data_IF_069536746825
#
_entry.id   IF_069536746825
#
_cell.length_a   1.000
_cell.length_b   1.000
_cell.length_c   1.000
_cell.angle_alpha   90.00
_cell.angle_beta   90.00
_cell.angle_gamma   90.00
#
_symmetry.space_group_name_H-M   'P 1'
#
loop_
_entity.id
_entity.type
_entity.pdbx_description
1 polymer ?
#
# COMPACT_ATOMS: atom_id res chain seq x y z
N UNK A 1 -6.46 75.38 -39.83
CA UNK A 1 -4.90 74.61 -39.05
C UNK A 1 -5.63 73.94 -37.71
N UNK A 2 -6.35 74.39 -36.80
CA UNK A 2 -6.66 74.02 -35.71
C UNK A 2 -8.00 72.88 -35.82
N UNK A 3 -8.45 72.64 -36.93
CA UNK A 3 -9.70 71.74 -36.99
C UNK A 3 -8.73 70.07 -36.97
N UNK A 4 -7.86 69.93 -37.80
CA UNK A 4 -7.00 68.85 -38.08
C UNK A 4 -6.39 68.71 -37.13
N UNK A 5 -5.82 69.56 -35.72
CA UNK A 5 -5.57 69.20 -34.77
C UNK A 5 -5.97 68.57 -33.67
N UNK A 6 -7.45 68.40 -33.61
CA UNK A 6 -8.15 68.25 -32.91
C UNK A 6 -9.00 66.80 -33.59
N UNK A 7 -9.10 66.42 -34.55
CA UNK A 7 -9.45 65.27 -35.33
C UNK A 7 -8.32 64.43 -34.92
N UNK A 8 -7.18 64.79 -34.94
CA UNK A 8 -5.71 63.87 -34.10
C UNK A 8 -5.66 63.51 -33.57
N UNK A 9 -6.17 64.13 -32.39
CA UNK A 9 -5.90 64.12 -30.58
C UNK A 9 -7.37 62.81 -30.48
N UNK A 10 -8.29 63.37 -30.80
CA UNK A 10 -9.31 62.40 -30.95
C UNK A 10 -9.46 60.71 -31.37
N UNK A 11 -8.68 60.74 -32.71
CA UNK A 11 -8.26 59.51 -32.99
C UNK A 11 -7.22 58.85 -32.30
N UNK A 12 -6.38 59.29 -31.90
CA UNK A 12 -5.31 58.57 -31.04
C UNK A 12 -5.73 58.37 -29.39
N UNK A 13 -6.76 59.42 -29.04
CA UNK A 13 -7.26 59.03 -27.91
C UNK A 13 -8.37 57.82 -27.40
N UNK A 14 -8.69 57.91 -28.92
CA UNK A 14 -9.74 56.33 -29.25
C UNK A 14 -8.82 55.21 -29.89
N UNK A 15 -7.92 55.49 -30.19
CA UNK A 15 -6.88 54.25 -30.49
C UNK A 15 -6.29 53.71 -29.11
N UNK A 16 -5.64 54.54 -28.07
CA UNK A 16 -5.42 54.04 -26.92
C UNK A 16 -6.15 53.74 -26.28
N UNK A 17 -7.22 54.41 -26.26
CA UNK A 17 -8.69 53.41 -25.29
C UNK A 17 -8.66 52.37 -25.41
N UNK A 18 -8.96 51.99 -26.81
CA UNK A 18 -9.02 50.31 -27.79
C UNK A 18 -7.67 49.18 -27.39
N UNK A 19 -6.87 50.29 -27.19
CA UNK A 19 -5.56 49.31 -26.96
C UNK A 19 -5.54 48.66 -25.32
N UNK A 20 -6.01 49.78 -24.69
CA UNK A 20 -5.97 49.81 -23.17
C UNK A 20 -7.17 49.04 -22.78
N UNK A 21 -7.96 48.60 -23.38
CA UNK A 21 -9.15 48.02 -23.58
C UNK A 21 -8.80 46.49 -24.05
N UNK A 22 -8.00 46.33 -24.72
CA UNK A 22 -7.66 44.96 -25.52
C UNK A 22 -6.48 44.42 -24.21
N UNK A 23 -5.65 45.33 -24.46
CA UNK A 23 -4.22 45.31 -23.16
C UNK A 23 -4.70 44.95 -21.53
N UNK A 24 -6.41 45.60 -21.22
CA UNK A 24 -6.84 45.00 -19.89
C UNK A 24 -7.64 43.36 -20.10
N UNK A 25 -8.11 43.20 -21.38
CA UNK A 25 -8.51 42.21 -21.66
C UNK A 25 -7.64 41.06 -21.79
N UNK A 26 -6.50 41.15 -22.09
CA UNK A 26 -4.97 40.41 -21.53
C UNK A 26 -4.60 40.61 -20.51
N UNK A 27 -4.87 41.15 -19.74
CA UNK A 27 -4.44 41.36 -18.14
C UNK A 27 -4.97 40.89 -17.61
N UNK A 28 -7.02 41.11 -17.51
CA UNK A 28 -7.90 40.75 -16.85
C UNK A 28 -8.53 38.74 -17.23
N UNK A 29 -6.89 38.23 -17.29
CA UNK A 29 -6.77 36.66 -16.58
C UNK A 29 -7.10 36.61 -15.09
N UNK A 30 -8.77 36.52 -15.23
CA UNK A 30 -8.50 35.98 -13.32
C UNK A 30 -7.51 34.89 -13.08
N UNK A 31 -6.87 35.76 -12.67
CA UNK A 31 -6.01 34.60 -11.63
C UNK A 31 -6.54 33.84 -10.35
N UNK A 32 -6.18 32.24 -10.87
CA UNK A 32 -6.91 31.22 -10.02
C UNK A 32 -7.22 31.23 -8.47
N UNK A 33 -7.12 31.47 -7.93
CA UNK A 33 -7.37 31.54 -6.17
C UNK A 33 -6.58 30.35 -5.77
N UNK A 34 -5.64 30.63 -4.96
CA UNK A 34 -4.56 29.70 -4.19
C UNK A 34 -5.09 30.15 -2.88
N UNK A 35 -5.31 28.62 -2.32
CA UNK A 35 -5.85 28.78 -0.37
C UNK A 35 -5.21 28.12 0.31
N UNK A 36 -4.61 28.64 1.51
CA UNK A 36 -3.48 27.48 2.46
C UNK A 36 -3.82 28.03 3.87
N UNK A 37 -4.08 26.13 4.25
CA UNK A 37 -4.48 26.28 5.57
C UNK A 37 -3.93 25.14 6.38
N UNK A 38 -3.42 25.65 7.56
CA UNK A 38 -2.69 24.81 8.64
C UNK A 38 -3.22 23.09 8.70
N UNK A 39 -2.97 22.26 8.86
CA UNK A 39 -3.05 20.44 9.59
C UNK A 39 -3.05 20.86 10.36
N UNK A 40 -3.36 20.18 11.60
CA UNK A 40 -3.50 19.57 12.82
C UNK A 40 -2.35 18.69 13.23
N UNK A 41 -1.76 19.60 13.68
CA UNK A 41 0.03 18.68 13.95
C UNK A 41 -0.67 16.84 14.44
N UNK A 42 -1.30 16.81 15.38
CA UNK A 42 -1.92 15.82 15.92
C UNK A 42 -2.13 14.11 14.99
N UNK A 43 -2.73 15.35 13.94
CA UNK A 43 -3.11 14.01 12.85
C UNK A 43 -1.95 13.77 11.52
N UNK A 44 -0.69 14.47 12.32
CA UNK A 44 0.27 13.65 10.92
C UNK A 44 1.73 13.46 11.85
N UNK A 45 1.20 13.46 12.61
CA UNK A 45 2.74 13.13 14.04
C UNK A 45 2.98 11.44 13.52
N UNK A 46 1.98 10.14 12.90
CA UNK A 46 2.42 8.98 12.61
C UNK A 46 3.41 9.39 11.31
N UNK A 47 3.07 10.35 10.65
CA UNK A 47 4.08 10.21 9.20
C UNK A 47 5.79 10.33 9.24
N UNK A 48 5.87 10.67 9.96
CA UNK A 48 7.42 10.82 10.65
C UNK A 48 7.89 9.17 10.84
N UNK A 49 7.24 7.79 11.14
CA UNK A 49 7.21 6.48 11.25
C UNK A 49 7.46 6.14 9.44
N UNK A 50 7.28 6.97 8.57
CA UNK A 50 7.01 5.82 7.45
C UNK A 50 8.01 6.70 6.29
N UNK A 51 8.33 7.73 7.04
CA UNK A 51 9.26 9.02 5.74
C UNK A 51 10.30 9.23 6.18
N UNK A 52 11.79 9.24 6.10
CA UNK A 52 12.92 10.00 6.71
C UNK A 52 12.91 11.19 6.65
N UNK A 53 12.40 11.63 5.39
CA UNK A 53 12.71 13.19 5.25
C UNK A 53 11.09 13.64 4.79
N UNK A 54 10.06 13.66 5.74
CA UNK A 54 8.73 14.80 5.85
C UNK A 54 8.83 15.64 4.80
N UNK A 55 9.44 15.93 4.16
CA UNK A 55 9.27 17.38 3.50
C UNK A 55 9.77 17.39 1.89
N UNK A 56 9.96 16.20 1.86
CA UNK A 56 9.99 15.94 0.30
C UNK A 56 8.77 15.14 -0.68
N UNK A 57 7.46 15.11 0.38
CA UNK A 57 6.48 14.81 0.44
C UNK A 57 5.65 15.51 0.00
N UNK A 58 4.95 15.42 -1.28
CA UNK A 58 3.43 15.81 -1.48
C UNK A 58 2.23 15.11 -1.44
N UNK A 59 1.42 14.87 -0.65
CA UNK A 59 0.17 14.54 -0.60
C UNK A 59 -0.75 15.60 -1.75
N UNK A 60 -1.09 14.71 -2.70
CA UNK A 60 -2.43 15.38 -3.83
C UNK A 60 -3.71 14.80 -4.39
N UNK A 61 -4.43 16.11 -4.26
CA UNK A 61 -5.87 15.36 -4.95
C UNK A 61 -6.14 16.16 -6.45
N UNK A 62 -6.87 15.75 -6.82
CA UNK A 62 -7.56 16.32 -8.32
C UNK A 62 -9.26 16.84 -7.96
N UNK A 63 -9.38 17.68 -8.21
CA UNK A 63 -11.33 17.98 -8.74
C UNK A 63 -11.31 18.11 -10.05
N UNK A 64 -12.31 17.30 -10.57
CA UNK A 64 -12.70 17.13 -11.99
C UNK A 64 -14.21 17.46 -12.47
N UNK A 65 -14.41 17.99 -13.63
CA UNK A 65 -15.79 18.45 -14.05
C UNK A 65 -16.53 17.48 -14.37
N UNK A 66 -15.99 16.28 -14.09
CA UNK A 66 -16.24 14.48 -14.94
C UNK A 66 -14.94 13.62 -15.21
N UNK A 67 -14.88 12.33 -15.96
CA UNK A 67 -13.94 11.11 -15.47
C UNK A 67 -13.42 11.45 -16.84
N UNK A 68 -13.53 12.56 -18.33
CA UNK A 68 -12.81 12.35 -19.20
C UNK A 68 -11.77 13.13 -19.21
N UNK A 69 -10.10 13.58 -19.35
CA UNK A 69 -9.91 14.32 -19.60
C UNK A 69 -10.19 14.74 -21.04
N UNK A 70 -10.71 14.37 -21.60
CA UNK A 70 -10.67 14.58 -23.12
C UNK A 70 -11.96 15.63 -22.93
N UNK A 71 -12.83 15.72 -22.48
CA UNK A 71 -14.04 16.40 -22.55
C UNK A 71 -14.21 17.50 -21.02
N UNK A 72 -13.69 17.15 -19.67
CA UNK A 72 -13.88 17.59 -18.23
C UNK A 72 -12.46 18.66 -18.21
N UNK A 73 -12.55 19.85 -17.48
CA UNK A 73 -11.50 19.87 -17.10
C UNK A 73 -10.91 19.86 -15.57
N UNK A 74 -9.47 20.09 -14.61
CA UNK A 74 -9.51 20.52 -13.95
C UNK A 74 -10.08 21.70 -12.72
N UNK A 75 -10.51 21.33 -12.06
CA UNK A 75 -11.11 23.25 -11.14
C UNK A 75 -10.69 22.97 -10.06
N UNK A 76 -9.74 22.10 -9.75
CA UNK A 76 -9.08 22.26 -8.26
C UNK A 76 -7.92 21.02 -8.00
N UNK A 77 -6.85 21.54 -7.74
CA UNK A 77 -5.49 20.86 -7.20
C UNK A 77 -5.22 21.16 -5.69
N UNK A 78 -5.54 20.27 -4.72
CA UNK A 78 -5.22 20.27 -3.55
C UNK A 78 -4.20 19.35 -3.41
N UNK A 79 -3.35 20.27 -2.50
CA UNK A 79 -1.49 19.54 -1.95
C UNK A 79 -1.48 19.72 -0.50
N UNK A 80 -0.64 18.47 0.13
CA UNK A 80 -1.00 18.79 2.05
C UNK A 80 1.01 18.39 1.56
N UNK A 81 1.39 19.06 2.53
CA UNK A 81 3.16 19.16 2.23
C UNK A 81 3.63 19.86 4.06
N UNK A 82 4.62 19.57 4.09
CA UNK A 82 5.23 19.97 5.40
C UNK A 82 6.22 21.42 5.08
N UNK A 83 5.75 22.17 5.66
CA UNK A 83 6.60 23.47 6.21
C UNK A 83 7.27 23.95 7.58
N UNK A 84 8.06 24.63 7.69
CA UNK A 84 8.47 24.98 8.87
C UNK A 84 7.92 25.19 9.90
N UNK A 85 6.48 25.33 9.60
CA UNK A 85 5.27 26.00 10.73
C UNK A 85 4.24 24.39 11.00
N UNK A 86 4.93 23.55 10.21
CA UNK A 86 3.91 22.34 10.44
C UNK A 86 3.27 22.03 8.94
N UNK A 87 2.68 20.90 8.99
CA UNK A 87 1.96 20.64 7.54
C UNK A 87 0.91 21.67 7.10
N UNK A 88 0.92 21.65 6.02
CA UNK A 88 -0.27 22.71 5.81
C UNK A 88 -1.22 22.39 4.05
N UNK A 89 -2.49 22.47 3.79
CA UNK A 89 -2.46 22.39 2.80
C UNK A 89 -2.56 23.78 1.59
N UNK A 90 -2.81 23.51 0.22
CA UNK A 90 -2.18 24.19 -0.74
C UNK A 90 -3.66 24.40 -1.57
N UNK A 91 -4.32 25.28 -2.02
CA UNK A 91 -5.50 24.61 -2.41
C UNK A 91 -5.64 25.64 -4.16
N UNK A 92 -5.05 24.99 -5.15
CA UNK A 92 -5.52 25.94 -6.66
C UNK A 92 -6.56 25.88 -6.84
N UNK A 93 -7.13 26.55 -7.12
CA UNK A 93 -8.74 26.52 -7.43
C UNK A 93 -8.92 27.59 -8.72
N UNK A 94 -9.83 26.92 -9.46
CA UNK A 94 -9.95 27.62 -10.74
C UNK A 94 -11.48 28.64 -10.82
N UNK A 95 -11.65 29.33 -10.78
CA UNK A 95 -12.98 30.20 -10.41
C UNK A 95 -13.87 29.92 -11.78
N UNK A 96 -13.30 30.01 -12.83
CA UNK A 96 -13.90 29.96 -14.20
C UNK A 96 -13.15 29.00 -14.87
N UNK A 97 -13.79 28.24 -16.03
CA UNK A 97 -13.05 26.79 -16.75
C UNK A 97 -11.70 27.63 -17.59
N UNK A 98 -11.98 28.83 -17.95
CA UNK A 98 -10.64 29.74 -18.55
C UNK A 98 -9.35 29.41 -17.67
N UNK A 99 -9.67 29.45 -15.87
CA UNK A 99 -8.40 29.20 -15.23
C UNK A 99 -7.62 28.40 -15.20
N UNK A 100 -8.12 26.94 -15.92
CA UNK A 100 -6.90 25.49 -15.71
C UNK A 100 -5.77 25.32 -16.54
N UNK A 101 -5.61 26.29 -17.22
CA UNK A 101 -4.29 26.36 -17.53
C UNK A 101 -3.20 26.86 -16.67
N UNK A 102 -3.76 27.96 -15.74
CA UNK A 102 -2.94 28.39 -14.65
C UNK A 102 -2.88 27.33 -13.43
N UNK A 103 -3.83 26.92 -12.77
CA UNK A 103 -4.04 26.10 -12.00
C UNK A 103 -3.25 24.65 -11.97
N UNK A 104 -3.10 24.07 -13.44
CA UNK A 104 -2.67 23.17 -14.00
C UNK A 104 -0.47 23.61 -13.64
N UNK A 105 -0.63 25.37 -14.52
CA UNK A 105 0.84 25.06 -14.40
C UNK A 105 1.61 25.61 -13.09
N UNK A 106 0.83 26.52 -11.85
CA UNK A 106 1.09 26.23 -10.80
C UNK A 106 1.39 25.18 -9.90
N UNK A 107 0.23 24.49 -10.51
CA UNK A 107 0.51 22.57 -9.59
C UNK A 107 2.11 22.32 -10.55
N UNK A 108 2.09 22.25 -11.36
CA UNK A 108 3.66 21.93 -11.96
C UNK A 108 4.42 22.12 -11.09
N UNK A 109 4.69 23.67 -11.74
CA UNK A 109 5.99 23.94 -10.84
C UNK A 109 6.08 24.09 -9.30
N UNK A 110 5.13 23.91 -8.70
CA UNK A 110 4.71 23.91 -7.21
C UNK A 110 5.50 22.09 -6.50
N UNK A 111 4.59 21.36 -7.30
CA UNK A 111 4.82 19.99 -6.98
C UNK A 111 6.38 19.27 -7.75
N UNK A 112 7.27 20.23 -8.98
CA UNK A 112 8.61 19.84 -9.49
C UNK A 112 9.53 19.93 -8.05
N UNK A 113 9.26 20.11 -6.80
CA UNK A 113 10.26 20.20 -5.82
C UNK A 113 10.16 19.49 -4.55
N UNK A 114 9.09 18.13 -5.37
CA UNK A 114 8.54 16.87 -4.19
C UNK A 114 9.25 16.12 -4.84
N UNK A 115 9.99 15.00 -4.60
CA UNK A 115 10.46 13.61 -5.27
C UNK A 115 9.36 12.51 -5.10
N UNK A 116 8.47 12.93 -3.62
CA UNK A 116 7.73 11.55 -3.15
C UNK A 116 6.47 12.25 -3.34
N UNK A 117 5.53 11.56 -4.01
CA UNK A 117 4.02 11.67 -4.18
C UNK A 117 3.00 10.62 -3.55
N UNK A 118 2.56 11.43 -2.44
CA UNK A 118 1.56 10.11 -2.33
C UNK A 118 -0.45 10.90 -2.69
N UNK A 119 -0.79 9.85 -3.14
CA UNK A 119 -1.98 10.34 -3.65
C UNK A 119 -2.71 8.66 -3.36
N UNK A 120 -4.34 8.87 -3.62
CA UNK A 120 -5.36 7.60 -3.42
C UNK A 120 -6.13 7.57 -4.89
N UNK A 121 -5.73 6.41 -5.41
CA UNK A 121 -6.05 5.54 -6.51
C UNK A 121 -5.48 6.98 -7.99
N UNK A 122 -4.58 7.83 -7.24
CA UNK A 122 -4.41 9.23 -8.55
C UNK A 122 -2.91 8.43 -9.70
N UNK A 123 -2.54 6.33 -9.58
CA UNK A 123 -1.93 6.34 -10.99
C UNK A 123 -2.92 5.75 -11.57
N UNK A 124 -4.38 5.34 -11.31
CA UNK A 124 -5.56 5.12 -12.30
C UNK A 124 -6.10 6.23 -13.02
N UNK A 125 -6.30 7.41 -11.89
CA UNK A 125 -7.03 8.41 -12.36
C UNK A 125 -6.33 9.90 -12.56
N UNK A 126 -5.75 10.29 -11.29
CA UNK A 126 -5.25 12.18 -11.16
C UNK A 126 -4.35 12.25 -12.10
N UNK A 127 -2.86 11.26 -12.04
CA UNK A 127 -1.60 11.72 -13.28
C UNK A 127 -2.02 11.10 -14.40
N UNK A 128 -2.99 10.56 -14.90
CA UNK A 128 -2.97 10.23 -16.51
C UNK A 128 -3.66 11.65 -16.88
N UNK A 129 -5.18 12.06 -16.12
CA UNK A 129 -5.89 13.12 -16.17
C UNK A 129 -4.80 14.32 -16.71
N UNK A 130 -4.26 14.82 -15.21
CA UNK A 130 -3.05 15.90 -15.67
C UNK A 130 -1.99 16.15 -16.98
N UNK A 131 -1.78 14.51 -16.68
CA UNK A 131 -0.90 14.28 -18.06
C UNK A 131 -1.38 14.53 -19.23
N UNK A 132 -3.29 14.17 -19.48
CA UNK A 132 -3.85 14.52 -20.62
C UNK A 132 -3.92 16.54 -20.63
N UNK A 133 -4.32 16.95 -19.87
CA UNK A 133 -4.61 18.20 -19.38
C UNK A 133 -3.32 18.82 -19.68
N UNK A 134 -2.30 18.81 -19.68
CA UNK A 134 -0.84 19.14 -19.82
C UNK A 134 -0.87 19.32 -20.95
N UNK A 135 -0.71 18.15 -21.51
CA UNK A 135 -0.32 18.06 -23.70
C UNK A 135 -1.11 19.16 -24.34
N UNK A 136 -2.96 19.38 -23.42
CA UNK A 136 -4.14 20.12 -24.56
C UNK A 136 -3.51 21.53 -23.66
N UNK A 137 -2.96 22.09 -22.71
CA UNK A 137 -2.38 23.24 -23.48
C UNK A 137 -0.47 23.68 -23.00
N UNK A 138 -0.02 22.57 -23.88
CA UNK A 138 1.39 22.38 -24.32
C UNK A 138 2.41 22.90 -22.66
N UNK A 139 1.85 22.25 -21.88
CA UNK A 139 2.43 21.91 -20.24
C UNK A 139 3.29 20.89 -19.90
N UNK A 140 4.52 20.94 -19.55
CA UNK A 140 5.54 20.11 -19.12
C UNK A 140 4.83 19.42 -17.32
N UNK A 141 4.46 18.15 -17.28
CA UNK A 141 4.36 17.66 -16.48
C UNK A 141 4.71 16.20 -15.84
N UNK A 142 5.63 16.20 -15.37
CA UNK A 142 6.29 15.28 -14.92
C UNK A 142 5.99 14.39 -13.67
N UNK A 143 5.35 13.23 -13.15
CA UNK A 143 5.20 13.07 -12.07
C UNK A 143 6.14 12.85 -11.37
N UNK A 144 6.19 12.97 -9.46
CA UNK A 144 7.30 12.17 -9.01
C UNK A 144 8.38 10.90 -9.31
N UNK A 145 8.97 10.69 -9.06
CA UNK A 145 9.89 10.00 -9.42
C UNK A 145 9.55 8.23 -8.03
N UNK A 146 9.15 8.69 -7.26
CA UNK A 146 8.45 7.75 -5.82
C UNK A 146 7.10 8.25 -6.07
N UNK A 147 6.06 7.14 -6.31
CA UNK A 147 4.32 7.35 -6.03
C UNK A 147 4.04 6.44 -4.82
N UNK A 148 3.06 6.70 -4.12
CA UNK A 148 2.73 6.34 -2.91
C UNK A 148 1.05 6.15 -3.27
N UNK A 149 0.41 5.21 -3.99
CA UNK A 149 -0.94 4.96 -4.30
C UNK A 149 -1.44 4.34 -3.43
N UNK A 150 -2.13 4.37 -2.29
CA UNK A 150 -2.95 4.11 -0.75
C UNK A 150 -3.43 2.98 -1.35
N UNK A 151 -4.61 3.72 -2.39
CA UNK A 151 -5.76 2.87 -2.84
C UNK A 151 -5.15 1.09 -3.24
N UNK A 152 -3.95 1.41 -4.30
CA UNK A 152 -3.42 0.07 -4.93
C UNK A 152 -2.40 -0.43 -3.72
N UNK A 153 -2.14 0.13 -2.78
CA UNK A 153 -1.35 -0.69 -1.95
C UNK A 153 -2.05 -1.59 -0.65
N UNK A 154 -3.38 -0.58 -0.38
CA UNK A 154 -4.38 -1.51 0.59
C UNK A 154 -5.52 -2.45 0.17
N UNK A 155 -5.61 -1.94 -1.32
CA UNK A 155 -7.03 -2.61 -2.09
C UNK A 155 -6.30 -4.36 -2.31
N UNK A 156 -6.05 -4.86 -2.03
CA UNK A 156 -5.20 -6.29 -2.22
C UNK A 156 -5.44 -6.90 -0.81
N UNK A 157 -5.22 -6.31 0.32
CA UNK A 157 -6.19 -6.58 1.66
C UNK A 157 -7.45 -6.39 2.42
N UNK A 158 -8.47 -6.18 1.41
CA UNK A 158 -10.11 -5.61 1.12
C UNK A 158 -10.49 -6.84 2.43
N UNK A 159 -10.16 -7.93 1.57
CA UNK A 159 -10.61 -9.39 2.06
C UNK A 159 -10.71 -9.79 3.35
N UNK A 160 -9.20 -9.23 3.69
CA UNK A 160 -8.71 -9.81 4.61
C UNK A 160 -8.94 -9.13 6.22
N UNK A 161 -9.04 -7.66 5.30
CA UNK A 161 -9.63 -6.93 6.52
C UNK A 161 -10.96 -6.39 6.63
N UNK A 162 -11.87 -7.48 6.05
CA UNK A 162 -13.10 -7.19 6.03
C UNK A 162 -13.81 -5.92 5.95
N UNK A 163 -13.09 -5.41 4.80
CA UNK A 163 -13.51 -4.18 4.37
C UNK A 163 -15.24 -4.42 3.46
N UNK A 164 -16.18 -3.18 3.08
CA UNK A 164 -17.05 -3.37 2.68
C UNK A 164 -16.84 -3.17 1.14
N UNK A 165 -15.56 -1.89 1.07
CA UNK A 165 -14.69 -1.42 0.08
C UNK A 165 -13.86 -0.90 0.29
N UNK A 166 -12.77 -0.08 -0.41
CA UNK A 166 -11.92 0.78 -0.37
C UNK A 166 -11.79 1.89 -0.98
N UNK A 167 -12.88 2.50 -0.45
CA UNK A 167 -12.86 4.29 -1.17
C UNK A 167 -12.39 4.73 -0.52
N UNK A 168 -12.04 5.94 -0.01
CA UNK A 168 -10.89 6.84 0.96
C UNK A 168 -12.07 6.91 2.39
N UNK A 169 -12.98 7.74 2.32
CA UNK A 169 -13.90 7.60 3.22
C UNK A 169 -14.06 6.04 3.63
N UNK A 170 -14.37 5.09 3.46
CA UNK A 170 -14.63 3.75 3.70
C UNK A 170 -13.12 3.40 4.79
N UNK A 171 -12.38 3.36 4.30
CA UNK A 171 -10.82 3.04 4.82
C UNK A 171 -10.78 4.41 5.99
N UNK A 172 -11.30 5.84 6.05
CA UNK A 172 -11.10 6.60 7.30
C UNK A 172 -12.13 6.42 7.95
N UNK A 173 -13.26 5.82 7.95
CA UNK A 173 -14.08 5.02 8.69
C UNK A 173 -13.41 3.93 9.67
N UNK A 174 -13.10 2.98 8.56
CA UNK A 174 -12.10 2.05 9.49
C UNK A 174 -11.03 2.06 10.34
N UNK A 175 -10.43 2.95 10.19
CA UNK A 175 -9.06 3.50 11.41
C UNK A 175 -9.79 4.44 12.06
N UNK A 176 -11.22 5.20 12.34
CA UNK A 176 -12.39 5.42 12.92
C UNK A 176 -11.71 7.19 12.86
N UNK A 177 -11.63 7.53 11.82
CA UNK A 177 -11.74 8.70 11.38
C UNK A 177 -13.47 9.28 10.80
N UNK A 178 -14.20 10.20 10.96
CA UNK A 178 -15.25 10.96 10.38
C UNK A 178 -15.08 11.89 10.20
N UNK A 179 -15.77 12.29 9.14
CA UNK A 179 -15.91 13.97 8.28
C UNK A 179 -16.91 14.21 8.79
N UNK A 180 -16.71 15.51 8.02
CA UNK A 180 -17.93 16.57 8.19
C UNK A 180 -18.73 16.66 6.66
N UNK A 181 -18.33 16.42 5.82
CA UNK A 181 -18.19 16.17 4.26
C UNK A 181 -19.28 15.13 3.76
N UNK A 182 -20.52 15.42 3.32
CA UNK A 182 -21.51 15.24 3.09
C UNK A 182 -21.59 14.07 1.31
N UNK A 183 -21.02 14.73 1.12
CA UNK A 183 -21.15 15.09 -0.80
C UNK A 183 -20.23 13.69 -1.32
N UNK A 184 -20.23 13.37 -2.60
CA UNK A 184 -20.04 12.60 -3.64
C UNK A 184 -18.84 13.28 -4.41
N UNK A 185 -17.91 13.18 -5.36
CA UNK A 185 -17.10 13.51 -6.15
C UNK A 185 -18.30 14.32 -7.32
N UNK A 186 -19.16 12.96 -7.59
CA UNK A 186 -20.39 13.16 -8.70
C UNK A 186 -21.52 14.60 -8.28
N UNK A 187 -21.42 14.61 -6.85
CA UNK A 187 -22.52 16.10 -6.57
C UNK A 187 -21.80 17.38 -7.07
N UNK A 188 -20.27 17.01 -6.51
CA UNK A 188 -19.47 18.68 -6.73
C UNK A 188 -19.39 18.97 -7.84
N UNK A 189 -19.62 18.24 -9.40
CA UNK A 189 -19.44 18.43 -10.24
C UNK A 189 -20.62 19.75 -10.39
N UNK A 190 -21.22 19.36 -10.15
CA UNK A 190 -22.66 20.27 -10.60
C UNK A 190 -22.96 21.56 -9.89
N UNK A 191 -22.13 21.31 -8.19
CA UNK A 191 -21.95 22.61 -7.05
C UNK A 191 -21.28 23.55 -8.51
N UNK A 192 -19.92 22.47 -8.86
CA UNK A 192 -18.86 23.75 -9.18
C UNK A 192 -19.32 24.69 -10.59
N UNK A 193 -20.22 24.00 -11.24
CA UNK A 193 -21.01 24.42 -12.72
C UNK A 193 -21.60 25.77 -11.83
N UNK A 194 -22.64 25.22 -10.81
CA UNK A 194 -23.57 25.88 -9.87
C UNK A 194 -22.90 27.54 -9.74
N UNK A 195 -21.07 27.33 -9.17
CA UNK A 195 -20.42 28.20 -8.45
C UNK A 195 -19.98 29.20 -10.15
N UNK A 196 -19.64 28.88 -10.90
CA UNK A 196 -18.96 29.13 -12.33
C UNK A 196 -20.12 29.97 -13.04
N UNK A 197 -21.18 30.24 -12.94
CA UNK A 197 -22.53 30.52 -13.06
C UNK A 197 -22.63 31.67 -11.93
N UNK A 198 -22.49 31.27 -10.85
CA UNK A 198 -23.30 32.45 -9.42
C UNK A 198 -22.12 32.55 -8.76
N UNK A 199 -21.20 32.93 -7.96
CA UNK A 199 -20.35 32.35 -7.32
C UNK A 199 -21.12 32.87 -6.31
N UNK A 200 -20.68 32.21 -5.17
CA UNK A 200 -21.13 32.15 -3.77
C UNK A 200 -20.13 31.95 -3.02
N UNK A 201 -20.11 32.43 -1.55
CA UNK A 201 -19.23 31.77 -0.51
C UNK A 201 -19.32 30.78 -0.12
N UNK A 202 -20.42 30.28 0.02
CA UNK A 202 -21.09 29.36 0.72
C UNK A 202 -21.03 27.92 -0.66
N UNK A 203 -21.02 28.07 -1.77
CA UNK A 203 -20.65 26.79 -2.77
C UNK A 203 -18.94 27.23 -3.33
N UNK A 204 -18.27 27.85 -2.97
CA UNK A 204 -16.73 27.77 -2.60
C UNK A 204 -16.36 27.11 -1.30
N UNK A 205 -16.90 27.65 -0.36
CA UNK A 205 -16.67 26.55 0.80
C UNK A 205 -16.87 25.52 0.76
N UNK A 206 -18.35 24.68 0.38
CA UNK A 206 -17.96 23.29 0.12
C UNK A 206 -17.09 22.83 -0.66
N UNK A 207 -16.94 23.11 -2.01
CA UNK A 207 -16.07 22.86 -2.93
C UNK A 207 -14.44 22.57 -2.04
N UNK A 208 -14.06 23.52 -1.63
CA UNK A 208 -12.64 23.40 -1.35
C UNK A 208 -12.41 23.40 0.12
N UNK A 209 -14.13 22.70 0.95
CA UNK A 209 -14.06 21.87 1.71
C UNK A 209 -13.56 20.40 1.71
N UNK A 210 -14.67 20.14 1.19
CA UNK A 210 -14.28 18.31 0.03
C UNK A 210 -12.88 18.22 0.06
N UNK A 211 -11.96 19.06 -0.94
CA UNK A 211 -10.72 18.49 -1.11
C UNK A 211 -9.83 18.71 -0.20
N UNK A 212 -9.87 20.06 0.74
CA UNK A 212 -9.42 20.00 2.07
C UNK A 212 -9.13 18.74 2.90
N UNK A 213 -10.18 18.44 3.28
CA UNK A 213 -10.50 16.90 4.43
C UNK A 213 -10.22 16.07 3.68
N UNK A 214 -9.77 15.69 2.50
CA UNK A 214 -9.90 14.56 1.32
C UNK A 214 -7.58 14.40 1.97
N UNK A 215 -7.45 15.67 1.77
CA UNK A 215 -5.92 16.01 2.28
C UNK A 215 -5.67 15.76 3.44
N UNK A 216 -6.53 15.88 4.76
CA UNK A 216 -6.15 15.94 5.84
C UNK A 216 -6.64 14.42 6.18
N UNK A 217 -7.83 14.09 5.55
CA UNK A 217 -7.83 12.80 6.11
C UNK A 217 -7.10 11.44 5.68
N UNK A 218 -6.36 11.73 4.23
CA UNK A 218 -4.90 10.93 3.48
C UNK A 218 -3.83 11.26 4.07
N UNK A 219 -3.85 12.62 4.80
CA UNK A 219 -2.54 12.23 5.93
C UNK A 219 -2.65 11.51 6.61
N UNK A 220 -3.96 11.06 7.37
CA UNK A 220 -4.36 10.31 8.79
C UNK A 220 -4.41 8.96 8.06
N UNK A 221 -4.74 9.01 7.32
CA UNK A 221 -5.03 7.25 6.44
C UNK A 221 -3.83 7.08 6.06
N UNK A 222 -2.64 7.55 5.69
CA UNK A 222 -1.40 7.13 5.19
C UNK A 222 -1.01 5.20 6.15
N UNK A 223 -1.30 6.35 7.35
CA UNK A 223 -0.53 5.00 9.00
C UNK A 223 -1.38 3.14 8.14
N UNK A 224 -2.09 3.19 7.32
CA UNK A 224 -2.85 2.00 6.69
C UNK A 224 -1.97 1.48 6.17
N UNK A 225 -0.47 2.03 5.35
CA UNK A 225 0.45 1.67 4.84
C UNK A 225 1.34 1.02 5.95
N UNK A 226 1.23 0.99 7.00
CA UNK A 226 1.51 -0.45 7.75
C UNK A 226 1.46 -2.01 7.65
N UNK A 227 -0.42 -2.06 7.16
CA UNK A 227 -0.29 -3.66 6.55
C UNK A 227 0.50 -4.15 5.88
N UNK A 228 0.80 -3.77 4.64
CA UNK A 228 1.81 -3.85 3.64
C UNK A 228 2.93 -4.69 3.81
N UNK A 229 3.34 -3.33 4.71
CA UNK A 229 4.90 -2.88 5.07
C UNK A 229 4.84 -4.16 6.34
N UNK A 230 3.98 -4.74 7.34
CA UNK A 230 4.13 -5.88 7.58
C UNK A 230 3.92 -7.14 7.07
N UNK A 231 3.22 -7.16 6.27
CA UNK A 231 2.37 -8.67 5.18
C UNK A 231 3.65 -8.90 4.19
N UNK A 232 4.17 -7.58 3.08
CA UNK A 232 5.04 -7.75 2.19
C UNK A 232 6.53 -7.77 2.14
N UNK A 233 6.20 -6.62 3.22
CA UNK A 233 8.11 -5.96 3.22
C UNK A 233 9.15 -6.12 4.50
N UNK A 234 8.32 -7.26 5.49
CA UNK A 234 9.15 -8.07 6.70
C UNK A 234 9.25 -6.70 7.59
N UNK A 235 8.26 -5.85 7.69
CA UNK A 235 8.38 -4.91 8.94
C UNK A 235 8.15 -4.99 9.79
N UNK A 236 9.05 -6.03 10.73
CA UNK A 236 9.14 -6.66 12.02
C UNK A 236 9.84 -7.71 12.22
N UNK A 237 10.09 -7.99 13.47
CA UNK A 237 11.17 -8.08 14.18
C UNK A 237 10.08 -9.94 15.33
N UNK A 238 10.83 -11.14 15.03
CA UNK A 238 10.28 -11.97 15.94
C UNK A 238 11.02 -11.88 17.73
N UNK A 239 9.84 -12.00 18.27
CA UNK A 239 10.30 -12.01 19.77
C UNK A 239 10.25 -13.13 20.92
N UNK A 240 9.16 -13.74 20.63
CA UNK A 240 9.12 -14.93 21.06
C UNK A 240 8.65 -16.25 20.18
N UNK A 241 9.40 -17.36 19.93
CA UNK A 241 8.79 -18.55 19.70
C UNK A 241 8.42 -19.70 20.75
N UNK A 242 7.79 -20.68 20.61
CA UNK A 242 7.84 -21.35 21.25
C UNK A 242 6.44 -22.51 21.28
N UNK A 243 6.57 -23.84 21.38
CA UNK A 243 5.71 -24.05 21.54
C UNK A 243 4.79 -24.58 22.79
N UNK A 244 3.20 -24.52 22.00
CA UNK A 244 2.36 -24.40 23.36
C UNK A 244 1.56 -26.33 22.55
N UNK A 245 1.40 -26.69 24.41
CA UNK A 245 0.47 -27.89 24.20
C UNK A 245 -0.90 -27.37 24.87
N UNK A 246 -2.10 -28.00 23.98
CA UNK A 246 -3.10 -27.33 25.01
C UNK A 246 -4.13 -28.78 24.46
N UNK A 247 -5.49 -28.63 24.85
CA UNK A 247 -6.36 -29.56 24.98
C UNK A 247 -7.73 -28.86 24.08
N UNK A 248 -8.41 -29.55 23.43
CA UNK A 248 -9.38 -28.91 22.67
C UNK A 248 -10.54 -29.50 23.51
N UNK A 249 -11.55 -29.07 23.30
CA UNK A 249 -12.94 -29.59 24.06
C UNK A 249 -13.42 -30.76 24.00
N UNK A 250 -12.61 -31.45 23.09
CA UNK A 250 -13.15 -33.14 23.64
C UNK A 250 -11.84 -33.99 24.15
N UNK A 251 -10.89 -33.08 24.66
CA UNK A 251 -9.63 -33.59 25.55
C UNK A 251 -8.34 -34.16 24.42
N UNK A 252 -8.62 -33.76 22.88
CA UNK A 252 -7.31 -34.24 22.36
C UNK A 252 -6.43 -33.16 22.73
N UNK A 253 -5.18 -33.43 22.80
CA UNK A 253 -3.82 -32.95 22.96
C UNK A 253 -4.07 -32.45 21.64
N UNK A 254 -3.32 -30.93 21.55
CA UNK A 254 -3.16 -29.99 20.31
C UNK A 254 -1.91 -29.40 20.73
N UNK A 255 -0.59 -29.28 19.77
CA UNK A 255 1.04 -28.53 19.94
C UNK A 255 0.41 -27.43 18.79
N UNK A 256 0.78 -26.47 19.13
CA UNK A 256 0.63 -25.02 17.86
C UNK A 256 1.99 -24.40 18.71
N UNK A 257 3.00 -24.40 17.66
CA UNK A 257 4.08 -22.83 18.04
C UNK A 257 2.86 -21.75 18.15
N UNK A 258 3.41 -20.88 18.60
CA UNK A 258 3.30 -19.13 18.52
C UNK A 258 4.41 -18.28 18.72
N UNK A 259 4.40 -17.62 17.88
CA UNK A 259 4.93 -16.72 17.73
C UNK A 259 4.69 -15.36 17.89
N UNK A 260 5.46 -14.87 19.00
CA UNK A 260 5.07 -12.91 18.92
C UNK A 260 5.82 -12.11 18.02
N UNK A 261 5.49 -10.84 17.73
CA UNK A 261 6.09 -10.61 16.72
C UNK A 261 6.11 -9.24 17.03
N UNK A 262 7.21 -8.54 17.24
CA UNK A 262 7.33 -7.13 17.26
C UNK A 262 7.19 -6.41 15.74
N UNK A 263 6.13 -5.05 14.95
CA UNK A 263 6.33 -4.58 14.01
C UNK A 263 7.16 -3.09 14.43
N UNK A 264 7.90 -3.32 12.95
CA UNK A 264 8.54 -1.92 13.41
C UNK A 264 7.36 0.05 13.36
N UNK A 265 6.16 -0.43 13.10
CA UNK A 265 5.37 0.65 12.84
C UNK A 265 4.03 0.32 13.46
N UNK A 266 3.41 0.75 14.30
CA UNK A 266 2.04 0.59 14.91
C UNK A 266 0.83 -0.26 13.73
N UNK A 267 0.42 -1.23 13.79
CA UNK A 267 -0.70 -1.62 13.22
C UNK A 267 -1.81 -0.39 13.44
N UNK A 268 -2.84 0.21 12.57
CA UNK A 268 -3.40 0.99 12.22
C UNK A 268 -4.59 0.67 12.87
N UNK A 269 -5.19 -0.37 13.56
CA UNK A 269 -6.12 -1.02 13.77
C UNK A 269 -5.67 -2.33 14.61
N UNK A 270 -6.72 -3.40 15.21
CA UNK A 270 -6.55 -4.49 15.37
C UNK A 270 -6.66 -5.67 14.70
N UNK A 271 -5.84 -6.40 13.84
CA UNK A 271 -5.50 -7.51 12.93
C UNK A 271 -6.36 -8.81 14.25
N UNK A 272 -7.21 -9.35 13.06
CA UNK A 272 -7.35 -11.25 13.05
C UNK A 272 -7.84 -11.51 12.71
N UNK A 273 -7.26 -12.78 12.31
CA UNK A 273 -6.94 -13.10 10.69
C UNK A 273 -7.64 -14.61 10.75
N UNK A 274 -8.07 -15.61 10.54
CA UNK A 274 -7.61 -16.94 10.33
C UNK A 274 -7.51 -17.38 9.00
N UNK A 275 -6.89 -18.27 8.98
CA UNK A 275 -5.89 -19.14 8.04
C UNK A 275 -7.32 -19.92 7.19
N UNK A 276 -7.03 -20.05 6.01
CA UNK A 276 -7.98 -21.33 5.47
C UNK A 276 -7.01 -22.24 4.49
N UNK A 277 -7.67 -22.72 4.00
CA UNK A 277 -7.19 -24.30 3.04
C UNK A 277 -6.75 -25.01 4.28
N UNK A 278 -6.05 -26.33 3.74
CA UNK A 278 -5.38 -27.65 4.24
C UNK A 278 -4.48 -27.47 4.94
N UNK A 279 -3.83 -26.71 4.88
CA UNK A 279 -1.96 -26.17 5.85
C UNK A 279 -2.54 -25.50 6.89
N UNK A 280 -2.85 -23.93 6.52
CA UNK A 280 -3.39 -22.77 7.11
C UNK A 280 -4.62 -23.12 8.01
N UNK A 281 -5.43 -24.16 7.71
CA UNK A 281 -6.33 -24.40 9.18
C UNK A 281 -6.42 -24.50 10.55
N UNK A 282 -6.63 -23.83 10.85
CA UNK A 282 -6.59 -23.13 12.17
C UNK A 282 -5.69 -22.57 12.68
N UNK A 283 -4.75 -22.00 11.75
CA UNK A 283 -3.78 -20.78 11.78
C UNK A 283 -4.70 -19.40 12.07
N UNK A 284 -4.03 -18.74 13.21
CA UNK A 284 -5.08 -17.84 14.06
C UNK A 284 -3.23 -16.52 13.89
N UNK A 285 -3.84 -15.57 13.87
CA UNK A 285 -3.14 -13.86 13.61
C UNK A 285 -3.97 -12.87 14.23
N UNK A 286 -3.45 -12.21 15.80
CA UNK A 286 -4.18 -11.21 16.46
C UNK A 286 -3.37 -10.28 16.29
N UNK A 287 -3.51 -9.11 16.12
CA UNK A 287 -2.29 -7.81 16.12
C UNK A 287 -2.90 -6.78 16.73
N UNK A 288 -2.19 -6.00 17.43
CA UNK A 288 -2.46 -4.81 18.19
C UNK A 288 -1.40 -4.06 18.44
N UNK A 289 -1.69 -2.28 17.52
CA UNK A 289 -0.28 -1.96 17.97
C UNK A 289 0.60 -2.15 17.47
N UNK A 290 1.76 -2.34 18.24
CA UNK A 290 3.38 -3.09 17.41
C UNK A 290 3.30 -4.24 17.96
N UNK A 291 2.48 -4.96 18.67
CA UNK A 291 2.77 -6.57 19.38
C UNK A 291 1.43 -7.36 18.39
N UNK A 292 1.63 -8.58 17.40
CA UNK A 292 1.02 -9.82 16.55
C UNK A 292 1.71 -10.96 17.56
N UNK A 293 0.38 -11.47 17.56
CA UNK A 293 0.53 -12.83 18.09
C UNK A 293 0.14 -13.53 16.90
N UNK A 294 0.66 -14.77 16.20
CA UNK A 294 0.36 -16.03 15.28
C UNK A 294 0.76 -17.29 16.11
N UNK A 295 -0.36 -17.50 15.89
CA UNK A 295 -0.55 -19.22 16.12
C UNK A 295 -0.86 -20.20 15.09
N UNK A 296 0.25 -21.30 14.82
CA UNK A 296 0.09 -21.98 13.94
C UNK A 296 0.10 -23.92 14.26
N UNK A 297 -1.07 -24.30 13.86
CA UNK A 297 -0.78 -26.13 14.16
C UNK A 297 0.63 -26.80 13.82
N UNK A 298 1.20 -27.35 14.55
CA UNK A 298 2.45 -28.33 14.89
C UNK A 298 1.77 -29.64 14.14
N UNK A 299 2.59 -29.99 13.03
CA UNK A 299 2.04 -31.88 12.67
C UNK A 299 2.87 -32.12 13.35
N UNK A 300 2.50 -33.28 13.76
CA UNK A 300 3.10 -34.20 14.94
C UNK A 300 2.92 -35.71 14.51
N UNK A 301 4.00 -35.92 14.01
CA UNK A 301 4.21 -37.26 13.01
C UNK A 301 5.57 -37.86 12.18
N UNK A 302 5.50 -38.44 11.52
CA UNK A 302 6.74 -39.01 10.82
C UNK A 302 6.65 -38.14 9.41
N UNK A 303 7.54 -37.96 8.63
CA UNK A 303 7.83 -37.12 7.45
C UNK A 303 9.25 -37.55 6.97
N UNK A 304 9.59 -37.33 5.80
CA UNK A 304 10.66 -38.53 4.92
C UNK A 304 12.09 -36.65 4.58
N UNK A 305 12.95 -37.20 4.90
CA UNK A 305 13.94 -36.03 4.33
C UNK A 305 14.44 -36.87 3.10
N UNK A 306 14.06 -36.40 2.18
CA UNK A 306 14.49 -36.63 0.49
C UNK A 306 16.11 -36.21 -0.11
N UNK A 307 16.87 -37.00 0.08
CA UNK A 307 18.24 -36.45 -0.56
C UNK A 307 18.20 -36.45 -2.62
N UNK A 308 18.41 -35.17 -2.15
CA UNK A 308 18.78 -34.72 -4.11
C UNK A 308 19.45 -35.85 -5.05
N UNK A 309 20.77 -36.28 -4.62
CA UNK A 309 21.83 -36.98 -4.67
C UNK A 309 21.42 -38.22 -4.42
N UNK A 310 20.20 -38.88 -5.06
CA UNK A 310 19.59 -40.42 -4.97
C UNK A 310 20.91 -41.28 -5.76
N UNK A 311 21.87 -40.96 -6.45
CA UNK A 311 22.35 -41.89 -7.11
C UNK A 311 23.80 -42.41 -6.58
N UNK A 312 24.00 -41.80 -5.33
CA UNK A 312 25.25 -41.84 -4.49
C UNK A 312 24.48 -42.40 -3.12
N UNK A 313 23.14 -43.22 -3.10
CA UNK A 313 23.01 -44.08 -2.09
C UNK A 313 22.34 -45.43 -2.65
N UNK A 314 22.03 -46.39 -1.64
CA UNK A 314 21.50 -47.79 -1.63
C UNK A 314 19.66 -47.37 -0.69
N UNK A 315 18.95 -47.88 -1.14
CA UNK A 315 17.46 -48.30 -0.50
C UNK A 315 17.28 -49.32 -0.18
N UNK A 316 17.14 -49.52 1.56
CA UNK A 316 17.18 -51.09 2.59
C UNK A 316 15.40 -51.19 2.12
N UNK A 317 15.05 -52.20 1.73
CA UNK A 317 13.29 -51.75 1.43
C UNK A 317 12.45 -52.61 3.24
N UNK A 318 13.81 -53.38 3.87
CA UNK A 318 13.31 -53.97 5.40
C UNK A 318 12.86 -53.53 6.24
N UNK A 319 14.11 -51.82 6.55
CA UNK A 319 13.85 -50.77 7.09
C UNK A 319 13.67 -49.47 6.64
N UNK A 320 12.81 -49.54 5.30
CA UNK A 320 12.26 -48.22 5.08
C UNK A 320 13.31 -47.43 4.67
N UNK A 321 14.41 -47.11 4.78
CA UNK A 321 15.50 -45.62 4.38
C UNK A 321 16.51 -45.71 3.48
N UNK A 322 17.41 -45.12 3.15
CA UNK A 322 18.20 -44.90 2.27
C UNK A 322 19.25 -44.99 3.23
N UNK A 323 20.64 -45.28 2.58
CA UNK A 323 21.61 -45.33 3.05
C UNK A 323 22.68 -44.55 1.84
N UNK A 324 24.29 -43.98 2.24
CA UNK A 324 24.78 -43.38 1.47
C UNK A 324 25.97 -45.11 1.08
N UNK A 325 26.36 -45.26 -0.33
CA UNK A 325 26.80 -46.04 -0.68
C UNK A 325 28.12 -46.55 0.16
N UNK A 326 28.85 -45.62 0.56
CA UNK A 326 30.09 -45.77 1.30
C UNK A 326 29.69 -46.72 2.67
N UNK A 327 28.47 -46.37 3.27
CA UNK A 327 27.79 -47.71 4.04
C UNK A 327 27.26 -48.42 3.85
N UNK A 328 26.86 -48.55 2.14
CA UNK A 328 25.86 -49.79 1.80
C UNK A 328 26.97 -50.73 1.91
N UNK A 329 28.06 -50.93 1.58
CA UNK A 329 29.36 -51.97 1.82
C UNK A 329 29.60 -52.60 2.52
N UNK A 330 28.83 -52.50 3.42
CA UNK A 330 28.95 -53.54 4.84
C UNK A 330 27.55 -54.16 4.78
N UNK A 331 26.27 -53.90 3.87
CA UNK A 331 24.74 -54.52 3.93
C UNK A 331 24.61 -55.39 2.94
N UNK A 332 24.64 -56.70 2.91
CA UNK A 332 24.33 -57.69 1.95
C UNK A 332 23.60 -57.29 1.01
N UNK A 333 24.35 -57.45 -0.57
CA UNK A 333 23.78 -57.09 -1.56
C UNK A 333 22.06 -57.59 -1.93
N UNK A 334 21.94 -58.48 -1.16
CA UNK A 334 20.08 -59.18 -1.42
C UNK A 334 19.04 -58.30 -0.20
N UNK A 335 20.01 -57.17 0.13
CA UNK A 335 18.80 -56.46 1.29
C UNK A 335 18.90 -54.97 0.85
N UNK A 336 19.29 -54.58 -0.47
CA UNK A 336 19.29 -53.20 -0.75
C UNK A 336 19.65 -53.51 -2.23
N UNK A 337 18.60 -52.40 -2.67
CA UNK A 337 18.49 -51.78 -3.88
C UNK A 337 19.23 -50.58 -4.15
N UNK A 338 19.17 -50.29 -6.05
CA UNK A 338 19.82 -48.43 -6.03
C UNK A 338 18.92 -47.85 -5.24
N UNK A 339 19.15 -46.62 -5.03
CA UNK A 339 18.17 -45.46 -4.50
C UNK A 339 17.25 -45.17 -5.62
N UNK A 340 16.26 -44.82 -5.74
CA UNK A 340 15.37 -43.82 -6.96
C UNK A 340 15.06 -42.11 -6.04
N UNK A 341 15.03 -41.31 -6.41
CA UNK A 341 14.09 -39.93 -6.17
C UNK A 341 13.00 -40.25 -4.79
N UNK A 342 12.31 -41.11 -5.65
CA UNK A 342 11.08 -41.22 -4.61
C UNK A 342 11.49 -42.27 -3.10
N UNK A 343 12.85 -43.13 -3.40
CA UNK A 343 12.93 -44.05 -2.43
C UNK A 343 14.36 -43.67 -1.51
N UNK A 344 14.58 -42.25 -2.16
CA UNK A 344 15.76 -41.82 -1.40
C UNK A 344 15.68 -41.00 0.04
N UNK A 345 15.26 -41.41 0.80
CA UNK A 345 14.78 -40.59 2.26
C UNK A 345 15.10 -41.44 3.48
N UNK A 346 15.57 -40.60 4.48
CA UNK A 346 15.32 -41.13 5.56
C UNK A 346 14.14 -40.37 6.51
N UNK A 347 13.36 -41.53 6.83
CA UNK A 347 12.15 -40.85 8.25
C UNK A 347 12.55 -40.34 8.98
N UNK A 348 11.82 -39.21 9.52
CA UNK A 348 12.08 -38.55 11.01
C UNK A 348 10.68 -38.38 11.60
N UNK A 349 10.63 -38.99 12.89
CA UNK A 349 9.70 -38.70 13.51
C UNK A 349 9.94 -37.46 14.61
N UNK A 350 8.85 -36.79 14.57
CA UNK A 350 8.72 -35.62 15.73
C UNK A 350 7.36 -34.13 15.33
N UNK A 351 7.86 -32.92 15.61
CA UNK A 351 7.19 -32.06 15.72
C UNK A 351 7.58 -31.17 14.26
N UNK A 352 6.49 -30.81 13.52
CA UNK A 352 6.85 -29.96 12.35
C UNK A 352 6.00 -29.12 11.58
N UNK A 353 6.33 -27.69 11.17
CA UNK A 353 5.87 -26.68 10.98
C UNK A 353 5.81 -26.33 9.15
N UNK A 354 4.38 -26.18 8.32
CA UNK A 354 4.78 -26.15 7.04
C UNK A 354 5.95 -25.33 6.24
N UNK A 355 6.45 -25.02 5.69
CA UNK A 355 6.87 -24.02 5.23
C UNK A 355 6.52 -23.55 3.80
N UNK A 356 6.74 -22.31 3.64
CA UNK A 356 6.36 -21.53 2.43
C UNK A 356 7.02 -20.53 1.80
N UNK A 357 8.35 -20.24 2.20
CA UNK A 357 9.34 -20.19 1.60
C UNK A 357 10.60 -21.16 2.57
N UNK A 358 11.70 -21.13 1.14
CA UNK A 358 12.49 -22.60 1.55
C UNK A 358 13.38 -21.56 2.61
N UNK A 359 14.06 -21.67 3.33
CA UNK A 359 15.19 -21.32 4.42
C UNK A 359 16.18 -22.03 3.83
N UNK A 360 17.21 -21.59 3.18
CA UNK A 360 18.35 -22.95 2.54
C UNK A 360 19.33 -23.88 3.27
N UNK A 361 18.90 -23.14 4.81
CA UNK A 361 19.74 -23.63 6.04
C UNK A 361 19.28 -24.95 6.62
N UNK A 362 17.78 -24.51 6.48
CA UNK A 362 17.11 -26.27 7.25
C UNK A 362 16.82 -26.97 6.23
N UNK A 363 16.91 -28.61 7.04
CA UNK A 363 16.02 -29.66 6.53
C UNK A 363 14.89 -30.05 6.06
N UNK A 364 14.21 -29.89 5.11
CA UNK A 364 12.96 -29.98 4.57
C UNK A 364 12.44 -31.72 4.37
N UNK A 365 11.30 -31.69 4.89
CA UNK A 365 10.39 -33.00 5.11
C UNK A 365 9.55 -32.69 4.16
N UNK A 366 8.88 -33.91 3.98
CA UNK A 366 7.74 -34.32 3.03
C UNK A 366 7.05 -35.19 3.05
N UNK A 367 5.66 -35.76 2.77
CA UNK A 367 5.00 -36.64 3.28
C UNK A 367 5.78 -37.81 1.97
N UNK A 368 5.56 -37.48 0.56
CA UNK A 368 5.60 -38.06 -0.62
C UNK A 368 7.34 -36.72 -1.18
N UNK A 369 7.86 -37.40 -2.24
CA UNK A 369 8.86 -37.35 -2.98
C UNK A 369 8.33 -35.83 -3.91
N UNK A 370 7.14 -36.50 -4.60
CA UNK A 370 6.55 -35.67 -5.50
C UNK A 370 5.40 -33.96 -4.58
N UNK A 371 5.36 -34.38 -3.03
CA UNK A 371 4.41 -33.35 -3.02
C UNK A 371 4.90 -32.05 -3.11
N UNK A 372 4.43 -31.20 -3.12
CA UNK A 372 4.91 -29.47 -3.15
C UNK A 372 4.99 -28.70 -1.87
N UNK A 373 3.93 -29.23 -1.11
CA UNK A 373 4.25 -28.79 0.23
C UNK A 373 4.88 -29.27 1.24
N UNK A 374 5.67 -28.52 1.96
CA UNK A 374 7.30 -29.59 2.69
C UNK A 374 6.92 -28.58 4.53
N UNK A 375 7.85 -29.36 4.95
CA UNK A 375 7.66 -28.98 6.04
C UNK A 375 9.29 -28.91 6.98
N UNK A 376 9.38 -28.07 7.88
CA UNK A 376 10.76 -28.20 8.62
C UNK A 376 10.41 -28.77 10.19
N UNK A 377 11.51 -28.93 10.51
CA UNK A 377 11.39 -29.57 12.29
C UNK A 377 11.32 -28.17 13.01
N UNK A 378 10.21 -28.14 13.78
CA UNK A 378 9.63 -26.91 14.83
C UNK A 378 11.08 -26.53 15.82
N UNK A 379 11.84 -27.23 16.27
CA UNK A 379 12.70 -27.51 17.25
C UNK A 379 14.04 -26.71 16.48
N UNK A 380 14.37 -27.47 15.07
CA UNK A 380 15.64 -26.40 14.45
C UNK A 380 14.79 -24.90 13.97
N UNK A 381 13.76 -24.55 13.53
CA UNK A 381 13.13 -22.95 13.96
C UNK A 381 13.46 -22.60 14.70
N UNK A 382 13.37 -22.91 15.79
CA UNK A 382 13.06 -22.32 17.29
C UNK A 382 14.27 -21.97 17.98
N UNK A 383 15.71 -22.75 17.67
CA UNK A 383 17.08 -22.58 17.70
C UNK A 383 17.91 -22.26 16.77
N UNK A 384 16.84 -21.67 15.91
CA UNK A 384 17.63 -21.43 14.40
C UNK A 384 17.67 -19.30 14.88
N UNK A 385 18.80 -18.83 14.45
CA UNK A 385 19.07 -17.36 14.00
C UNK A 385 17.94 -16.70 14.25
N UNK A 386 17.50 -15.32 14.37
CA UNK A 386 16.58 -14.17 14.17
C UNK A 386 16.29 -14.25 12.38
N UNK A 387 17.11 -13.91 11.57
CA UNK A 387 17.09 -14.10 10.07
C UNK A 387 16.31 -14.93 9.34
N UNK A 388 17.10 -16.72 9.82
CA UNK A 388 15.95 -17.34 9.77
C UNK A 388 14.34 -17.81 10.08
N UNK A 389 14.45 -17.55 11.28
CA UNK A 389 13.09 -16.97 12.16
C UNK A 389 12.12 -15.89 10.90
N UNK A 390 13.03 -14.58 10.70
CA UNK A 390 11.93 -14.09 10.22
C UNK A 390 11.46 -14.18 8.76
N UNK A 391 12.60 -14.89 7.86
CA UNK A 391 12.37 -15.54 6.45
C UNK A 391 11.29 -16.16 6.63
N UNK A 392 11.36 -17.39 7.29
CA UNK A 392 10.24 -18.38 7.54
C UNK A 392 8.82 -17.65 7.44
N UNK A 393 8.88 -16.86 8.67
CA UNK A 393 7.42 -15.94 8.89
C UNK A 393 7.04 -15.12 7.94
N UNK A 394 8.09 -14.59 6.92
CA UNK A 394 7.50 -13.80 5.95
C UNK A 394 6.92 -14.31 5.44
N UNK A 395 7.45 -15.97 4.76
CA UNK A 395 6.65 -16.61 4.21
C UNK A 395 5.65 -16.54 4.56
N UNK A 396 5.21 -17.40 5.80
CA UNK A 396 3.86 -17.72 6.33
C UNK A 396 2.92 -16.43 6.00
N UNK A 397 3.35 -15.31 6.71
CA UNK A 397 2.55 -13.94 6.95
C UNK A 397 1.88 -13.81 4.87
N UNK A 398 3.15 -14.12 4.28
CA UNK A 398 2.75 -14.10 2.52
C UNK A 398 1.28 -14.51 2.75
N UNK A 399 2.16 -16.38 2.55
CA UNK A 399 0.77 -17.25 2.47
C UNK A 399 -0.56 -17.14 3.19
N UNK A 400 -0.58 -16.47 4.52
CA UNK A 400 -1.77 -15.99 5.20
C UNK A 400 -2.93 -14.74 4.37
N UNK A 401 -1.95 -14.18 3.67
CA UNK A 401 -2.56 -13.23 2.84
C UNK A 401 -3.24 -13.77 2.00
N UNK A 402 -2.40 -14.85 0.74
CA UNK A 402 -3.18 -15.18 -0.16
C UNK A 402 -4.22 -16.18 0.02
N UNK A 403 -4.53 -16.50 1.45
CA UNK A 403 -5.84 -17.33 1.54
C UNK A 403 -7.03 -16.68 1.39
N UNK A 404 -6.47 -15.18 1.49
CA UNK A 404 -7.97 -13.94 1.41
C UNK A 404 -8.06 -13.17 0.18
N UNK A 405 -7.31 -13.50 -0.49
CA UNK A 405 -6.97 -12.69 -1.97
C UNK A 405 -8.62 -12.96 -2.76
#
# INVERSE_FOLDING_TARGET
MYIVYIHSILYHTIFLAKILQEISKICYHTVMKTLKTPILSDTTKELASFFEAPQDILFFDIETTGFSARSACVYLIGCAYLTTNGWETRQFFAETPDDEADVLQQFFSFSASFPVMVHFNGTTFDVPFLQTRAKKFGLSFVPASVQHDIYKKISPYKNLLHLPGCRQKQLEEFIGIHREDHFNGGELIELYHSYARQPTKELLDILLLHNREDLEGMTTLYRVMAIPLFFEEQSFSPVTLSLEHTEDAFGKARTNAVFTLQTDIPLPVSLSLHGSGTVLKNCFLAGREQTVLLRLPVYDGVLKHFYPDYKNYSYLPAEDTAIHKSVAVYVDKSQRMPATAATCYTKKEGQFLPCFSVPDELPLFRENHKDRQCFLLADDLLNSDASVQKEYLSGLLRALVKTKK
#
